data_IF_239279390507
#
_entry.id   IF_239279390507
#
_cell.length_a   1.000
_cell.length_b   1.000
_cell.length_c   1.000
_cell.angle_alpha   90.00
_cell.angle_beta   90.00
_cell.angle_gamma   90.00
#
_symmetry.space_group_name_H-M   'P 1'
#
loop_
_entity.id
_entity.type
_entity.pdbx_description
1 polymer ?
#
# COMPACT_ATOMS: atom_id res chain seq x y z
N UNK A 1 -13.75 11.41 -9.98
CA UNK A 1 -12.57 11.63 -9.86
C UNK A 1 -12.33 9.95 -8.28
N UNK A 2 -12.00 9.10 -8.22
CA UNK A 2 -11.34 7.71 -7.67
C UNK A 2 -10.32 7.19 -7.86
N UNK A 3 -9.80 6.27 -6.81
CA UNK A 3 -8.60 5.50 -6.93
C UNK A 3 -8.83 4.73 -8.11
N UNK A 4 -8.10 4.19 -8.74
CA UNK A 4 -8.62 3.08 -9.58
C UNK A 4 -7.44 2.21 -9.24
N UNK A 5 -6.06 2.62 -9.38
CA UNK A 5 -5.02 1.58 -9.07
C UNK A 5 -3.81 2.12 -7.72
N UNK A 6 -3.18 0.99 -6.93
CA UNK A 6 -2.45 0.75 -6.00
C UNK A 6 -0.98 -0.02 -6.60
N UNK A 7 -0.22 0.49 -6.94
CA UNK A 7 1.66 -0.47 -6.59
C UNK A 7 1.78 -0.38 -5.51
N UNK A 8 2.45 -1.51 -4.75
CA UNK A 8 3.16 -1.50 -3.71
C UNK A 8 4.66 -2.25 -3.92
N UNK A 9 5.40 -1.49 -3.39
CA UNK A 9 6.87 -1.93 -3.12
C UNK A 9 7.55 -2.09 -1.86
N UNK A 10 8.21 -2.89 -1.43
CA UNK A 10 8.89 -2.45 -0.16
C UNK A 10 8.00 -2.73 0.88
N UNK A 11 6.93 -2.90 1.02
CA UNK A 11 5.92 -1.74 2.24
C UNK A 11 5.67 -3.32 2.88
N UNK A 12 5.92 -3.94 4.31
CA UNK A 12 5.72 -4.48 5.12
C UNK A 12 5.75 -6.05 4.42
N UNK A 13 4.53 -6.79 4.05
CA UNK A 13 4.67 -8.33 3.69
C UNK A 13 4.88 -7.92 1.90
N UNK A 14 4.88 -6.91 1.26
CA UNK A 14 4.42 -6.70 -0.28
C UNK A 14 6.16 -6.10 -0.66
N UNK A 15 7.03 -7.22 -0.98
CA UNK A 15 8.30 -6.92 -1.26
C UNK A 15 8.22 -6.47 -2.91
N UNK A 16 9.49 -6.27 -3.37
CA UNK A 16 9.62 -5.70 -4.97
C UNK A 16 9.58 -6.24 -5.88
N UNK A 17 9.81 -8.38 -5.68
CA UNK A 17 10.46 -9.40 -6.09
C UNK A 17 8.24 -8.87 -7.30
N UNK A 18 9.09 -9.57 -8.65
CA UNK A 18 7.36 -9.38 -9.70
C UNK A 18 7.46 -10.64 -9.61
N UNK A 19 6.06 -10.90 -9.63
CA UNK A 19 4.98 -9.45 -10.04
C UNK A 19 4.84 -8.44 -8.40
N UNK A 20 4.83 -7.18 -9.11
CA UNK A 20 4.67 -6.24 -7.94
C UNK A 20 3.33 -6.39 -7.64
N UNK A 21 3.04 -6.24 -5.84
CA UNK A 21 1.76 -6.32 -5.77
C UNK A 21 0.96 -5.03 -6.55
N UNK A 22 -0.46 -5.51 -6.97
CA UNK A 22 -0.93 -4.19 -7.48
C UNK A 22 -2.52 -4.41 -7.11
N UNK A 23 -3.44 -3.80 -7.06
CA UNK A 23 -4.70 -4.04 -6.73
C UNK A 23 -5.64 -2.94 -7.65
N UNK A 24 -6.19 -3.43 -8.90
CA UNK A 24 -7.00 -2.48 -9.31
C UNK A 24 -8.30 -1.87 -8.66
N UNK A 25 -9.01 -0.96 -9.03
CA UNK A 25 -10.15 -0.59 -7.72
C UNK A 25 -11.14 -0.11 -8.88
N UNK A 26 -12.20 0.02 -8.94
CA UNK A 26 -13.69 0.72 -10.10
C UNK A 26 -14.13 1.80 -8.96
N UNK A 27 -14.91 2.19 -9.25
CA UNK A 27 -15.73 3.11 -8.75
C UNK A 27 -16.72 2.80 -8.13
N UNK A 28 -17.37 3.80 -7.16
CA UNK A 28 -18.23 3.06 -5.70
C UNK A 28 -17.03 2.63 -4.28
N UNK A 29 -18.13 1.66 -4.07
CA UNK A 29 -16.97 0.61 -2.91
C UNK A 29 -16.40 -0.38 -3.23
N UNK A 30 -15.31 -0.20 -2.72
CA UNK A 30 -13.81 -1.48 -2.93
C UNK A 30 -14.36 -2.07 -1.31
N UNK A 31 -14.29 -3.28 -1.25
CA UNK A 31 -14.26 -4.31 -0.05
C UNK A 31 -12.82 -5.43 -0.30
N UNK A 32 -12.07 -5.04 0.93
CA UNK A 32 -10.84 -6.12 1.01
C UNK A 32 -10.97 -7.24 1.73
N UNK A 33 -11.21 -8.99 1.43
CA UNK A 33 -11.76 -9.71 2.01
C UNK A 33 -10.35 -10.71 1.67
N UNK A 34 -10.34 -11.15 3.28
CA UNK A 34 -8.98 -12.55 3.49
C UNK A 34 -8.92 -12.13 4.74
N UNK A 35 -8.21 -13.86 5.02
CA UNK A 35 -7.26 -13.47 6.58
C UNK A 35 -6.94 -13.00 7.16
N UNK A 36 -6.73 -13.28 8.12
CA UNK A 36 -5.60 -12.06 9.30
C UNK A 36 -4.46 -11.91 8.57
N UNK A 37 -3.96 -10.99 8.80
CA UNK A 37 -2.41 -10.89 8.57
C UNK A 37 -2.25 -10.88 7.07
N UNK A 38 -3.01 -11.53 6.03
CA UNK A 38 -2.77 -11.34 4.64
C UNK A 38 -3.27 -10.14 3.75
N UNK A 39 -2.49 -8.65 4.20
CA UNK A 39 -2.41 -7.60 4.28
C UNK A 39 -3.12 -6.59 4.02
N UNK A 40 -4.66 -7.32 3.78
CA UNK A 40 -5.56 -6.09 3.85
C UNK A 40 -5.45 -4.80 4.70
N UNK A 41 -4.90 -4.40 5.66
CA UNK A 41 -4.58 -3.22 6.51
C UNK A 41 -3.82 -2.63 5.63
N UNK A 42 -2.39 -3.42 5.64
CA UNK A 42 -1.65 -2.53 4.83
C UNK A 42 -1.55 -2.27 3.55
N UNK A 43 -2.68 -2.29 2.79
CA UNK A 43 -2.80 -1.94 1.72
C UNK A 43 -3.77 -0.67 1.57
N UNK A 44 -4.63 -0.84 2.78
CA UNK A 44 -5.34 0.71 3.31
C UNK A 44 -4.59 1.78 3.89
N UNK A 45 -3.15 1.38 5.09
CA UNK A 45 -2.31 2.02 5.31
C UNK A 45 -1.43 2.35 4.52
N UNK A 46 -0.82 1.91 3.31
CA UNK A 46 -0.32 2.83 2.01
C UNK A 46 -0.78 3.55 1.63
N UNK A 47 -2.47 3.26 1.19
CA UNK A 47 -3.04 4.93 0.59
C UNK A 47 -3.36 5.94 1.86
N UNK A 48 -3.17 5.58 2.74
CA UNK A 48 -3.09 6.53 3.87
C UNK A 48 -1.94 7.17 3.70
N UNK A 49 -0.99 6.67 3.51
CA UNK A 49 0.47 7.10 3.62
C UNK A 49 0.66 8.41 2.04
N UNK A 50 0.06 7.78 1.48
CA UNK A 50 0.13 9.02 -0.09
C UNK A 50 -0.91 9.67 -0.11
N UNK A 51 -1.87 9.41 0.42
CA UNK A 51 -3.49 10.53 0.61
C UNK A 51 -2.65 11.75 1.60
N UNK A 52 -2.20 10.91 3.05
CA UNK A 52 -1.79 11.94 3.97
C UNK A 52 -3.38 12.23 4.64
N UNK A 53 -4.22 11.33 4.65
CA UNK A 53 -5.19 11.20 5.71
C UNK A 53 -5.01 11.80 7.02
N UNK A 54 -5.57 13.59 7.10
CA UNK A 54 -4.86 13.66 8.62
C UNK A 54 -5.66 13.07 9.83
N UNK A 55 -6.67 12.42 9.61
CA UNK A 55 -7.62 11.90 10.03
C UNK A 55 -7.02 11.09 12.03
N UNK A 56 -6.53 11.54 12.52
CA UNK A 56 -6.26 11.68 14.16
C UNK A 56 -5.10 10.66 14.62
N UNK A 57 -4.48 10.19 13.83
CA UNK A 57 -2.86 10.56 13.75
C UNK A 57 -1.75 10.31 13.11
N UNK A 58 -0.74 11.20 12.82
CA UNK A 58 0.14 11.14 12.03
C UNK A 58 0.93 9.91 11.52
N UNK A 59 0.90 9.01 10.84
CA UNK A 59 1.42 7.51 10.29
C UNK A 59 2.81 7.99 10.15
N UNK A 60 3.73 8.17 10.95
CA UNK A 60 4.70 7.98 10.87
C UNK A 60 5.43 6.44 10.51
N UNK A 61 6.12 6.58 8.91
CA UNK A 61 6.77 5.40 9.26
C UNK A 61 7.80 4.67 9.78
N UNK A 62 7.59 3.73 10.20
CA UNK A 62 8.77 2.64 11.43
C UNK A 62 9.20 2.10 10.68
N UNK A 63 10.74 1.84 11.28
CA UNK A 63 11.28 0.50 10.94
C UNK A 63 10.62 -0.67 10.24
N UNK A 64 9.72 -1.17 11.20
CA UNK A 64 9.06 -2.03 10.43
C UNK A 64 7.83 -2.12 9.40
N UNK A 65 8.03 -1.05 8.94
CA UNK A 65 7.63 -0.36 7.87
C UNK A 65 8.15 -0.78 6.40
N UNK A 66 9.15 -1.24 6.37
CA UNK A 66 10.08 -1.27 5.17
C UNK A 66 10.13 -2.54 5.20
N UNK A 67 9.84 -4.07 3.90
CA UNK A 67 9.78 -4.95 3.77
C UNK A 67 10.95 -5.76 3.81
N UNK A 68 10.99 -6.87 4.66
CA UNK A 68 12.42 -7.81 4.68
C UNK A 68 12.55 -8.78 3.95
N UNK A 69 13.53 -8.52 2.80
CA UNK A 69 13.12 -9.59 1.92
C UNK A 69 13.84 -10.56 2.38
N UNK A 70 13.95 -11.88 1.52
CA UNK A 70 13.81 -12.93 1.32
C UNK A 70 15.25 -13.76 2.16
N UNK A 71 16.26 -12.80 2.06
CA UNK A 71 17.83 -12.78 2.35
C UNK A 71 18.30 -11.92 3.50
N UNK A 72 17.06 -11.77 4.58
CA UNK A 72 16.83 -11.10 5.85
C UNK A 72 17.19 -9.39 5.52
N UNK A 73 17.88 -8.98 4.29
CA UNK A 73 17.74 -7.69 4.59
C UNK A 73 16.87 -7.04 4.30
N UNK A 74 16.43 -5.91 5.04
CA UNK A 74 15.48 -4.65 5.50
C UNK A 74 15.66 -3.79 3.68
N UNK A 75 14.45 -3.51 3.46
CA UNK A 75 14.42 -2.77 2.53
C UNK A 75 15.02 -1.11 2.76
N UNK A 76 15.83 -0.55 1.52
CA UNK A 76 16.25 0.46 1.46
C UNK A 76 15.42 2.16 1.78
N UNK A 77 14.17 1.79 0.97
CA UNK A 77 13.04 2.58 0.41
C UNK A 77 11.81 1.66 0.15
N UNK A 78 10.55 2.73 0.61
CA UNK A 78 9.25 2.31 0.16
C UNK A 78 8.63 3.04 -1.04
N UNK A 79 8.17 2.50 -1.96
CA UNK A 79 7.43 2.82 -3.63
C UNK A 79 5.90 2.64 -3.15
N UNK A 80 5.16 3.70 -2.71
CA UNK A 80 3.78 3.30 -3.13
C UNK A 80 3.28 4.20 -4.37
N UNK A 81 2.25 3.87 -5.61
CA UNK A 81 1.99 4.73 -6.20
C UNK A 81 0.85 4.28 -6.26
N UNK A 82 -0.15 5.47 -6.76
CA UNK A 82 -1.52 5.58 -6.86
C UNK A 82 -2.10 6.26 -8.35
N UNK A 83 -2.76 5.27 -8.73
CA UNK A 83 -3.41 6.55 -9.67
C UNK A 83 -4.77 6.52 -9.80
N UNK A 84 -4.70 7.96 -10.38
CA UNK A 84 -6.40 8.19 -10.03
C UNK A 84 -7.26 8.59 -11.56
N UNK A 85 -8.14 8.36 -11.23
CA UNK A 85 -9.12 7.90 -12.84
C UNK A 85 -10.39 8.86 -12.68
N UNK A 86 -10.79 9.50 -13.62
CA UNK A 86 -11.85 10.36 -14.20
C UNK A 86 -11.79 11.53 -12.85
N UNK A 87 -10.22 12.09 -13.32
CA UNK A 87 -9.91 13.29 -12.78
C UNK A 87 -10.88 14.67 -13.74
N UNK A 88 -12.00 15.27 -13.35
CA UNK A 88 -12.23 16.03 -14.51
C UNK A 88 -12.52 17.31 -13.13
#
# INVERSE_FOLDING_TARGET
MYLSEIQIKNFRQFGAEEPIFCVQFHEGVTALVGENDAGKTAVVDAIRHVLLTRDMEFMRLQPDDFHIRLDGQQAADITICCKFSKLR
#
